data_IF_868037399004
#
_entry.id   IF_868037399004
#
_cell.length_a   1.000
_cell.length_b   1.000
_cell.length_c   1.000
_cell.angle_alpha   90.00
_cell.angle_beta   90.00
_cell.angle_gamma   90.00
#
_symmetry.space_group_name_H-M   'P 1'
#
loop_
_entity.id
_entity.type
_entity.pdbx_description
1 polymer ?
#
# COMPACT_ATOMS: atom_id res chain seq x y z
N UNK A 1 9.00 -32.87 -13.42
CA UNK A 1 7.59 -33.19 -13.72
C UNK A 1 6.84 -31.91 -13.26
N UNK A 2 6.39 -31.31 -14.26
CA UNK A 2 5.80 -29.93 -14.52
C UNK A 2 4.91 -29.24 -13.31
N UNK A 3 5.71 -29.03 -12.21
CA UNK A 3 4.76 -28.60 -11.17
C UNK A 3 5.34 -26.87 -10.51
N UNK A 4 6.57 -27.13 -11.01
CA UNK A 4 7.73 -26.27 -9.92
C UNK A 4 7.69 -24.86 -10.47
N UNK A 5 7.34 -24.50 -11.44
CA UNK A 5 7.74 -23.46 -11.91
C UNK A 5 6.19 -22.67 -12.32
N UNK A 6 5.09 -23.11 -12.02
CA UNK A 6 3.99 -22.47 -12.07
C UNK A 6 3.24 -21.74 -10.62
N UNK A 7 4.11 -22.08 -9.34
CA UNK A 7 3.08 -22.10 -8.31
C UNK A 7 4.19 -21.17 -7.44
N UNK A 8 5.05 -20.38 -8.02
CA UNK A 8 6.14 -19.72 -6.66
C UNK A 8 5.82 -18.17 -6.78
N UNK A 9 4.39 -17.54 -7.22
CA UNK A 9 4.14 -16.06 -7.24
C UNK A 9 3.39 -15.88 -5.66
N UNK A 10 3.22 -16.46 -4.80
CA UNK A 10 1.68 -15.99 -3.57
C UNK A 10 2.63 -15.38 -2.72
N UNK A 11 3.31 -16.15 -2.32
CA UNK A 11 4.18 -16.05 -0.94
C UNK A 11 4.97 -14.62 -1.13
N UNK A 12 5.52 -14.20 -2.17
CA UNK A 12 6.03 -12.75 -2.40
C UNK A 12 4.71 -11.89 -2.31
N UNK A 13 4.29 -11.86 -3.06
CA UNK A 13 2.99 -11.06 -3.43
C UNK A 13 2.43 -10.44 -1.62
N UNK A 14 2.53 -11.72 -0.86
CA UNK A 14 1.81 -11.58 0.62
C UNK A 14 2.63 -10.67 1.12
N UNK A 15 3.94 -10.98 0.98
CA UNK A 15 5.24 -10.68 1.99
C UNK A 15 5.35 -9.06 1.82
N UNK A 16 5.51 -8.78 0.29
CA UNK A 16 5.36 -7.44 0.23
C UNK A 16 4.05 -6.61 0.33
N UNK A 17 2.91 -7.10 0.66
CA UNK A 17 1.53 -6.41 1.10
C UNK A 17 1.52 -5.95 2.91
N UNK A 18 2.49 -7.20 3.47
CA UNK A 18 2.74 -6.74 4.90
C UNK A 18 3.74 -5.51 5.05
N UNK A 19 4.80 -5.70 4.92
CA UNK A 19 6.22 -4.43 4.42
C UNK A 19 5.32 -3.48 4.68
N UNK A 20 4.46 -3.15 2.94
CA UNK A 20 3.85 -1.57 2.81
C UNK A 20 2.79 -1.11 4.15
N UNK A 21 2.09 -2.23 4.65
CA UNK A 21 1.36 -2.17 5.73
C UNK A 21 2.17 -1.29 6.82
N UNK A 22 3.24 -1.93 7.10
CA UNK A 22 4.28 -1.27 8.05
C UNK A 22 4.79 -0.12 7.83
N UNK A 23 5.02 0.32 6.83
CA UNK A 23 5.59 1.51 6.40
C UNK A 23 4.73 2.66 6.09
N UNK A 24 3.25 2.48 6.78
CA UNK A 24 2.11 3.40 7.13
C UNK A 24 2.76 4.03 8.21
N UNK A 25 3.30 5.49 8.28
CA UNK A 25 3.44 6.66 9.22
C UNK A 25 3.01 7.77 9.32
N UNK A 26 2.26 7.88 10.54
CA UNK A 26 1.68 9.64 11.11
C UNK A 26 2.00 10.66 10.23
N UNK A 27 1.00 11.22 9.47
CA UNK A 27 1.16 12.58 8.75
C UNK A 27 1.90 11.82 7.24
N UNK A 28 1.56 10.84 6.84
CA UNK A 28 2.08 10.51 5.52
C UNK A 28 0.75 10.90 4.67
N UNK A 29 0.61 11.24 3.22
CA UNK A 29 -0.71 11.57 2.66
C UNK A 29 -0.74 10.00 1.80
N UNK A 30 -1.80 9.48 1.76
CA UNK A 30 -1.98 8.27 1.49
C UNK A 30 -3.40 8.35 0.21
N UNK A 31 -3.27 7.33 -0.58
CA UNK A 31 -4.71 7.35 -1.83
C UNK A 31 -5.16 5.69 -0.92
N UNK A 32 -6.22 6.12 -1.09
CA UNK A 32 -7.47 4.69 -0.63
C UNK A 32 -7.48 3.87 -1.74
N UNK A 33 -8.09 2.91 -1.86
CA UNK A 33 -8.43 1.91 -3.26
C UNK A 33 -9.77 2.95 -3.88
N UNK A 34 -10.28 3.86 -3.20
CA UNK A 34 -11.32 4.61 -4.03
C UNK A 34 -11.16 5.67 -4.87
N UNK A 35 -9.80 5.81 -4.51
CA UNK A 35 -8.94 7.01 -5.23
C UNK A 35 -9.04 8.18 -4.32
N UNK A 36 -9.61 8.07 -3.15
CA UNK A 36 -9.68 9.38 -2.33
C UNK A 36 -8.08 9.61 -1.94
N UNK A 37 -8.10 10.60 -1.88
CA UNK A 37 -6.56 11.36 -1.15
C UNK A 37 -6.91 11.71 0.15
N UNK A 38 -6.28 11.61 1.24
CA UNK A 38 -6.31 11.78 2.30
C UNK A 38 -4.94 12.04 3.56
N UNK A 39 -4.93 12.58 4.68
CA UNK A 39 -3.98 12.57 5.49
C UNK A 39 -4.13 11.51 6.52
N UNK A 40 -3.05 10.46 6.86
CA UNK A 40 -3.05 9.88 8.15
C UNK A 40 -2.89 10.23 9.23
N UNK A 41 -3.95 10.32 10.22
CA UNK A 41 -3.51 11.28 11.11
C UNK A 41 -3.05 10.24 12.41
N UNK A 42 -3.83 8.87 12.13
CA UNK A 42 -3.88 7.46 13.37
C UNK A 42 -3.57 6.33 12.76
N UNK A 43 -2.57 5.55 13.46
CA UNK A 43 -2.73 4.27 12.79
C UNK A 43 -2.86 3.37 13.95
N UNK A 44 -3.87 2.58 13.63
CA UNK A 44 -4.39 1.51 14.91
C UNK A 44 -3.18 0.23 14.29
N UNK A 45 -3.78 -1.00 14.90
CA UNK A 45 -3.09 -2.40 14.18
C UNK A 45 -4.04 -2.54 12.89
N UNK A 46 -5.22 -2.47 13.27
CA UNK A 46 -6.24 -3.22 12.10
C UNK A 46 -6.91 -2.21 11.37
N UNK A 47 -7.28 -0.93 11.67
CA UNK A 47 -7.99 0.75 11.36
C UNK A 47 -6.41 1.46 10.88
N UNK A 48 -6.99 1.96 10.08
CA UNK A 48 -6.50 3.90 10.14
C UNK A 48 -6.92 4.86 9.89
N UNK A 49 -7.02 5.91 10.93
CA UNK A 49 -7.65 7.18 11.02
C UNK A 49 -7.09 8.10 9.76
N UNK A 50 -7.86 8.41 8.62
CA UNK A 50 -7.44 9.37 7.79
C UNK A 50 -8.13 10.74 7.70
N UNK A 51 -7.47 11.77 7.37
CA UNK A 51 -8.08 12.97 7.71
C UNK A 51 -8.64 13.53 6.32
N UNK A 52 -9.61 14.20 5.74
CA UNK A 52 -10.27 14.34 4.60
C UNK A 52 -10.54 15.97 4.53
N UNK A 53 -10.01 16.14 2.96
CA UNK A 53 -10.47 17.77 2.82
C UNK A 53 -12.00 18.16 3.94
N UNK A 54 -11.70 19.37 3.90
CA UNK A 54 -12.93 19.85 4.99
C UNK A 54 -12.51 19.60 6.75
N UNK A 55 -11.53 18.79 7.25
CA UNK A 55 -11.30 18.58 8.38
C UNK A 55 -12.31 17.19 8.61
N UNK A 56 -12.61 16.84 7.93
CA UNK A 56 -13.60 14.90 8.19
C UNK A 56 -12.25 13.86 8.30
N UNK A 57 -12.65 13.29 9.16
CA UNK A 57 -12.11 12.00 10.15
C UNK A 57 -12.60 10.95 9.66
N UNK A 58 -11.88 9.70 9.18
CA UNK A 58 -12.77 8.55 8.38
C UNK A 58 -11.80 7.53 9.13
N UNK A 59 -12.49 6.40 9.55
CA UNK A 59 -11.50 5.28 10.12
C UNK A 59 -11.84 4.25 8.53
N UNK A 60 -10.44 3.97 8.12
CA UNK A 60 -10.31 2.98 6.71
C UNK A 60 -9.71 1.71 7.51
N UNK A 61 -9.98 0.18 6.62
CA UNK A 61 -8.98 -0.12 7.31
C UNK A 61 -7.60 -0.54 6.63
N UNK A 62 -6.67 -0.44 7.06
CA UNK A 62 -5.25 -0.97 6.44
C UNK A 62 -5.30 -1.53 5.61
N UNK A 63 -6.20 -2.62 5.09
CA UNK A 63 -5.77 -3.08 3.48
C UNK A 63 -6.76 -2.38 2.83
N UNK A 64 -7.25 -0.73 3.16
CA UNK A 64 -7.86 -0.11 2.15
C UNK A 64 -6.84 0.83 1.69
N UNK A 65 -5.84 1.18 2.08
CA UNK A 65 -4.96 1.70 1.48
C UNK A 65 -3.83 1.57 0.47
N UNK A 66 -3.95 1.76 -0.93
CA UNK A 66 -3.36 1.68 -2.00
C UNK A 66 -1.89 2.22 -2.13
N UNK A 67 -1.69 2.86 -1.60
CA UNK A 67 -0.53 4.01 -2.69
C UNK A 67 0.08 5.28 -1.03
N UNK A 68 1.22 5.53 -0.98
CA UNK A 68 1.48 6.51 -0.35
C UNK A 68 1.69 7.62 -1.42
N UNK A 69 1.20 8.68 -1.13
CA UNK A 69 1.44 9.68 -1.99
C UNK A 69 2.31 10.96 -1.60
N UNK A 70 2.99 10.64 -1.11
CA UNK A 70 4.54 11.17 -0.54
C UNK A 70 5.49 10.57 -0.87
N UNK A 71 6.31 10.93 -2.44
CA UNK A 71 7.43 10.98 -3.15
C UNK A 71 8.22 9.38 -2.85
N UNK A 72 7.94 8.47 -3.56
CA UNK A 72 9.39 8.11 -4.43
C UNK A 72 8.54 7.25 -5.45
N UNK A 73 8.45 7.25 -6.39
CA UNK A 73 8.68 6.73 -7.86
C UNK A 73 9.87 5.51 -7.65
N UNK A 74 9.46 4.04 -7.31
CA UNK A 74 10.20 3.17 -7.10
C UNK A 74 8.89 1.91 -8.15
N UNK A 75 8.75 1.86 -8.53
CA UNK A 75 7.62 1.15 -9.88
C UNK A 75 7.85 1.44 -11.11
N UNK A 76 9.42 1.54 -11.45
CA UNK A 76 9.63 0.99 -12.80
C UNK A 76 11.27 0.16 -12.64
N UNK A 77 10.99 -1.16 -12.22
CA UNK A 77 12.05 -2.21 -12.43
C UNK A 77 11.69 -3.56 -12.58
N UNK A 78 10.50 -3.79 -13.55
CA UNK A 78 10.16 -5.19 -14.09
C UNK A 78 10.36 -5.04 -15.72
N UNK A 79 11.07 -5.71 -16.27
CA UNK A 79 11.26 -6.29 -18.15
C UNK A 79 12.09 -4.85 -18.81
N UNK A 80 13.18 -4.81 -18.76
CA UNK A 80 13.69 -5.08 -20.40
C UNK A 80 15.20 -5.06 -20.17
N UNK A 81 16.14 -6.19 -19.43
CA UNK A 81 17.37 -6.97 -19.65
C UNK A 81 17.44 -7.96 -20.42
N UNK A 82 16.90 -8.52 -21.70
CA UNK A 82 17.71 -9.10 -22.61
C UNK A 82 17.69 -8.86 -23.89
N UNK A 83 18.72 -8.05 -24.47
CA UNK A 83 19.15 -8.06 -25.72
C UNK A 83 20.69 -8.53 -25.65
#
# INVERSE_FOLDING_TARGET
VLYFFMIRPQQRITADAKSFRESLVKGTRVVTIGGLHGLLVEVGPETVLLEVERGQRMRFDRSAISRVAGGTTAGETVATTNA
#
